data_IF_240759506300
#
_entry.id   IF_240759506300
#
_cell.length_a   1.000
_cell.length_b   1.000
_cell.length_c   1.000
_cell.angle_alpha   90.00
_cell.angle_beta   90.00
_cell.angle_gamma   90.00
#
_symmetry.space_group_name_H-M   'P 1'
#
loop_
_entity.id
_entity.type
_entity.pdbx_description
1 polymer ?
#
# COMPACT_ATOMS: atom_id res chain seq x y z
N UNK A 1 -1.55 32.74 11.81
CA UNK A 1 -1.28 31.88 13.05
C UNK A 1 -2.11 30.83 13.11
N UNK A 2 -2.31 30.11 11.57
CA UNK A 2 -3.44 28.87 11.80
C UNK A 2 -2.66 27.66 11.68
N UNK A 3 -1.42 27.44 11.48
CA UNK A 3 -0.34 26.58 10.33
C UNK A 3 -0.28 25.20 11.85
N UNK A 4 -0.30 25.93 13.46
CA UNK A 4 0.01 24.75 14.35
C UNK A 4 -0.69 23.17 13.85
N UNK A 5 -1.71 23.27 13.49
CA UNK A 5 -2.35 22.01 13.44
C UNK A 5 -1.94 20.82 12.38
N UNK A 6 -1.97 21.63 11.10
CA UNK A 6 -1.65 21.14 10.36
C UNK A 6 -0.57 20.27 10.00
N UNK A 7 0.76 21.53 10.86
CA UNK A 7 2.07 20.52 10.84
C UNK A 7 2.00 19.25 12.14
N UNK A 8 0.98 19.39 13.09
CA UNK A 8 1.29 17.97 13.66
C UNK A 8 0.50 17.00 12.93
N UNK A 9 -0.14 17.34 12.07
CA UNK A 9 -0.58 16.22 11.28
C UNK A 9 -0.01 15.54 10.12
N UNK A 10 0.64 16.31 9.88
CA UNK A 10 1.94 16.52 8.84
C UNK A 10 3.15 15.11 9.35
N UNK A 11 3.39 15.52 10.70
CA UNK A 11 4.40 14.79 11.26
C UNK A 11 3.66 13.42 11.39
N UNK A 12 2.88 13.36 12.23
CA UNK A 12 2.22 12.26 12.05
C UNK A 12 2.34 11.30 11.13
N UNK A 13 1.60 11.92 9.53
CA UNK A 13 1.93 11.26 8.44
C UNK A 13 3.23 10.90 8.24
N UNK A 14 3.97 11.42 8.10
CA UNK A 14 5.77 11.31 7.34
C UNK A 14 6.00 10.67 8.14
N UNK A 15 5.38 10.10 9.89
CA UNK A 15 6.14 9.67 10.74
C UNK A 15 5.79 7.79 9.79
N UNK A 16 4.15 7.60 10.17
CA UNK A 16 3.77 6.28 9.55
C UNK A 16 3.90 6.34 8.23
N UNK A 17 4.63 7.17 7.24
CA UNK A 17 4.33 7.24 6.15
C UNK A 17 5.83 6.39 5.64
N UNK A 18 6.54 7.09 6.37
CA UNK A 18 8.34 6.56 6.85
C UNK A 18 8.88 5.05 7.17
N UNK A 19 7.68 4.88 8.45
CA UNK A 19 7.69 4.07 8.55
C UNK A 19 7.23 2.44 8.19
N UNK A 20 6.21 2.88 7.55
CA UNK A 20 5.46 1.75 6.23
C UNK A 20 6.63 1.63 5.41
N UNK A 21 7.01 2.62 4.91
CA UNK A 21 8.17 1.85 3.63
C UNK A 21 9.15 1.35 4.00
N UNK A 22 10.05 1.77 5.54
CA UNK A 22 11.01 1.59 5.56
C UNK A 22 10.54 -0.18 6.60
N UNK A 23 9.21 -0.45 6.54
CA UNK A 23 8.61 -2.51 7.02
C UNK A 23 9.00 -2.77 5.33
N UNK A 24 8.42 -1.79 4.75
CA UNK A 24 8.34 -2.86 3.33
C UNK A 24 9.74 -3.20 2.64
N UNK A 25 10.87 -2.42 2.70
CA UNK A 25 12.30 -2.84 1.69
C UNK A 25 13.05 -3.90 2.89
N UNK A 26 12.69 -3.96 4.64
CA UNK A 26 12.98 -4.58 5.58
C UNK A 26 12.22 -6.05 5.59
N UNK A 27 10.95 -6.16 5.03
CA UNK A 27 10.18 -7.05 5.18
C UNK A 27 9.91 -8.09 4.13
N UNK A 28 9.59 -7.01 2.88
CA UNK A 28 10.06 -8.07 1.32
C UNK A 28 11.46 -8.14 0.93
N UNK A 29 12.64 -7.83 1.46
CA UNK A 29 13.51 -7.93 1.10
C UNK A 29 14.10 -9.73 1.75
N UNK A 30 13.74 -9.49 3.01
CA UNK A 30 13.90 -10.94 3.81
C UNK A 30 13.06 -12.26 3.88
N UNK A 31 11.47 -11.94 3.60
CA UNK A 31 10.42 -12.22 3.75
C UNK A 31 10.30 -13.13 2.17
N UNK A 32 10.73 -12.70 0.98
CA UNK A 32 11.12 -13.03 -0.14
C UNK A 32 11.88 -13.92 0.02
N UNK A 33 13.17 -14.13 0.53
CA UNK A 33 14.41 -14.67 0.82
C UNK A 33 13.97 -16.15 1.21
N UNK A 34 12.63 -15.88 1.99
CA UNK A 34 12.28 -17.12 3.14
C UNK A 34 11.29 -18.33 2.35
N UNK A 35 10.67 -17.35 1.64
CA UNK A 35 8.86 -17.98 1.62
C UNK A 35 8.80 -18.63 -0.07
N UNK A 36 9.87 -18.56 -0.90
CA UNK A 36 9.59 -18.82 -2.19
C UNK A 36 11.11 -19.10 -2.98
N UNK A 37 10.34 -20.26 -3.80
CA UNK A 37 11.92 -20.94 -4.21
C UNK A 37 11.73 -20.00 -6.09
N UNK A 38 12.92 -20.01 -6.18
CA UNK A 38 13.65 -18.47 -7.28
C UNK A 38 12.71 -18.81 -8.51
N UNK A 39 12.30 -20.02 -8.88
CA UNK A 39 11.13 -20.27 -10.07
C UNK A 39 9.68 -19.17 -9.81
N UNK A 40 9.43 -19.80 -8.80
CA UNK A 40 7.84 -18.53 -8.72
C UNK A 40 8.15 -17.62 -8.24
N UNK A 41 8.90 -16.70 -8.16
CA UNK A 41 9.11 -15.64 -7.53
C UNK A 41 9.00 -14.45 -9.33
N UNK A 42 9.74 -15.33 -9.80
CA UNK A 42 9.87 -14.41 -11.44
C UNK A 42 8.82 -14.40 -11.89
N UNK A 43 7.82 -15.55 -12.17
CA UNK A 43 6.58 -15.81 -12.76
C UNK A 43 5.55 -14.63 -11.85
N UNK A 44 4.92 -15.12 -10.61
CA UNK A 44 4.41 -14.24 -9.77
C UNK A 44 4.70 -12.42 -10.07
N UNK A 45 6.17 -11.93 -9.66
CA UNK A 45 6.14 -10.90 -9.95
C UNK A 45 6.36 -10.45 -11.50
N UNK A 46 6.49 -11.28 -12.43
CA UNK A 46 6.02 -10.44 -13.59
C UNK A 46 4.52 -10.40 -13.77
N UNK A 47 3.83 -11.54 -13.44
CA UNK A 47 2.04 -11.46 -13.50
C UNK A 47 1.71 -10.42 -12.09
N UNK A 48 2.70 -9.54 -11.32
CA UNK A 48 2.06 -8.38 -11.12
C UNK A 48 2.66 -6.95 -11.21
N UNK A 49 3.65 -7.63 -11.93
CA UNK A 49 4.30 -6.18 -12.70
C UNK A 49 3.34 -5.00 -13.51
N UNK A 50 3.01 -5.56 -14.28
CA UNK A 50 1.55 -4.78 -15.24
C UNK A 50 0.75 -4.08 -14.22
N UNK A 51 -0.25 -4.88 -13.60
CA UNK A 51 -1.07 -4.41 -12.31
C UNK A 51 -0.35 -3.63 -11.27
N UNK A 52 0.65 -3.18 -11.05
CA UNK A 52 1.63 -2.11 -10.30
C UNK A 52 2.08 -1.61 -10.96
N UNK A 53 2.23 -1.26 -12.28
CA UNK A 53 2.93 -0.44 -13.21
C UNK A 53 1.89 0.28 -13.47
N UNK A 54 0.34 -0.55 -13.73
CA UNK A 54 -0.90 0.62 -14.12
C UNK A 54 -0.82 1.76 -12.62
N UNK A 55 -1.04 0.69 -11.11
CA UNK A 55 -1.77 1.16 -10.04
C UNK A 55 -0.35 2.85 -9.71
N UNK A 56 0.84 2.52 -10.09
CA UNK A 56 1.97 3.41 -9.82
C UNK A 56 1.79 4.68 -11.10
N UNK A 57 1.36 4.27 -12.27
CA UNK A 57 0.69 5.46 -12.94
C UNK A 57 -0.76 6.12 -12.69
N UNK A 58 -1.49 5.31 -11.89
CA UNK A 58 -2.68 6.58 -11.39
C UNK A 58 -2.59 7.30 -10.46
N UNK A 59 -1.44 6.50 -9.33
CA UNK A 59 -1.43 6.94 -7.97
C UNK A 59 -0.77 8.53 -7.80
N UNK A 60 -0.50 9.30 -8.92
CA UNK A 60 0.25 10.52 -9.14
C UNK A 60 -1.17 11.20 -9.69
N UNK A 61 -1.62 10.81 -10.92
CA UNK A 61 -2.76 11.18 -11.87
C UNK A 61 -4.04 11.84 -10.85
N UNK A 62 -4.57 10.29 -10.62
CA UNK A 62 -6.02 10.39 -9.67
C UNK A 62 -5.95 11.83 -8.91
N UNK A 63 -5.29 12.32 -7.82
CA UNK A 63 -5.44 13.33 -7.07
C UNK A 63 -4.80 14.43 -7.89
N UNK A 64 -4.25 14.78 -8.76
CA UNK A 64 -3.78 15.47 -9.35
C UNK A 64 -5.17 15.92 -10.35
N UNK A 65 -6.06 15.29 -10.92
CA UNK A 65 -7.39 15.51 -11.79
C UNK A 65 -8.48 15.48 -10.74
N UNK A 66 -8.27 15.14 -9.01
CA UNK A 66 -9.04 15.41 -7.98
C UNK A 66 -9.43 16.69 -7.69
N UNK A 67 -7.93 17.67 -7.97
CA UNK A 67 -8.09 18.71 -6.99
C UNK A 67 -9.06 19.76 -7.24
N UNK A 68 -9.37 20.60 -6.30
CA UNK A 68 -10.48 21.73 -6.23
C UNK A 68 -9.95 23.23 -5.74
N UNK A 69 -9.99 23.93 -6.63
CA UNK A 69 -9.58 25.05 -5.55
C UNK A 69 -10.21 25.62 -4.14
N UNK A 70 -11.17 25.27 -3.90
CA UNK A 70 -12.02 25.39 -2.55
C UNK A 70 -11.70 24.20 -1.65
N UNK A 71 -11.36 22.88 -1.84
CA UNK A 71 -10.66 21.92 -0.97
C UNK A 71 -9.69 21.39 -1.24
N UNK A 72 -8.93 21.83 -2.12
CA UNK A 72 -7.48 21.06 -2.66
C UNK A 72 -7.72 19.63 -3.03
N UNK A 73 -6.86 19.00 -1.51
CA UNK A 73 -6.46 17.51 -2.37
C UNK A 73 -7.86 16.43 -1.45
N UNK A 74 -8.73 17.10 -0.66
CA UNK A 74 -9.48 16.22 0.27
C UNK A 74 -9.84 14.76 0.19
N UNK A 75 -10.86 15.47 -1.40
CA UNK A 75 -10.85 14.13 -2.09
C UNK A 75 -9.82 12.83 -2.39
N UNK A 76 -8.73 13.59 -2.95
CA UNK A 76 -7.77 12.36 -3.12
C UNK A 76 -7.49 11.93 -2.41
N UNK A 77 -6.99 12.40 -0.89
CA UNK A 77 -6.98 11.45 -0.14
C UNK A 77 -7.75 10.66 0.37
N UNK A 78 -8.66 10.75 0.74
CA UNK A 78 -9.70 10.04 0.98
C UNK A 78 -10.04 8.81 -0.18
N UNK A 79 -9.70 8.98 -1.07
CA UNK A 79 -9.98 7.80 -2.13
C UNK A 79 -8.81 7.33 -1.91
N UNK A 80 -7.66 7.59 -1.38
CA UNK A 80 -6.32 6.98 -1.31
C UNK A 80 -6.52 6.10 -0.02
N UNK A 81 -7.02 6.66 1.34
CA UNK A 81 -7.37 6.17 2.79
C UNK A 81 -8.25 5.06 1.99
N UNK A 82 -9.11 5.07 1.41
CA UNK A 82 -10.48 4.00 0.82
C UNK A 82 -9.63 2.70 0.47
N UNK A 83 -8.76 3.04 -0.58
CA UNK A 83 -8.12 2.19 -1.14
C UNK A 83 -6.80 1.55 -0.23
N UNK A 84 -6.32 2.18 0.78
CA UNK A 84 -5.49 1.75 1.14
C UNK A 84 -5.94 0.36 2.48
N UNK A 85 -7.67 0.79 2.90
CA UNK A 85 -8.17 -0.17 3.67
C UNK A 85 -8.74 -1.29 2.99
N UNK A 86 -8.78 -0.93 1.82
CA UNK A 86 -9.58 -2.06 0.68
C UNK A 86 -8.16 -3.51 0.61
N UNK A 87 -7.16 -2.47 0.62
CA UNK A 87 -5.43 -3.60 0.29
C UNK A 87 -5.49 -4.01 1.53
N UNK A 88 -5.73 -3.51 3.02
CA UNK A 88 -5.12 -4.05 3.88
C UNK A 88 -6.42 -5.13 3.80
N UNK A 89 -7.76 -4.73 3.82
CA UNK A 89 -8.75 -5.83 4.10
C UNK A 89 -8.59 -7.29 2.95
N UNK A 90 -8.27 -7.17 2.03
CA UNK A 90 -7.71 -8.23 1.01
C UNK A 90 -6.56 -9.13 1.16
N UNK A 91 -5.24 -8.62 2.20
CA UNK A 91 -4.39 -8.87 2.48
C UNK A 91 -5.21 -9.98 3.43
N UNK A 92 -5.89 -9.67 4.33
CA UNK A 92 -6.50 -10.03 5.76
C UNK A 92 -7.24 -11.49 5.16
N UNK A 93 -8.03 -11.02 4.57
CA UNK A 93 -8.89 -12.28 3.61
C UNK A 93 -7.91 -13.20 2.65
N UNK A 94 -7.30 -13.09 2.57
CA UNK A 94 -6.26 -13.51 1.66
C UNK A 94 -5.05 -14.67 3.00
N UNK A 95 -5.29 -13.90 3.69
CA UNK A 95 -4.56 -14.45 4.88
C UNK A 95 -5.22 -15.59 5.45
N UNK A 96 -6.09 -15.49 5.51
CA UNK A 96 -7.57 -16.14 6.23
C UNK A 96 -7.58 -17.34 5.17
N UNK A 97 -7.71 -17.13 4.31
CA UNK A 97 -8.06 -17.91 3.37
C UNK A 97 -7.21 -19.68 2.71
N UNK A 98 -6.32 -18.89 2.86
CA UNK A 98 -5.04 -20.12 3.24
C UNK A 98 -4.34 -20.55 4.43
N UNK A 99 -5.49 -20.05 5.62
CA UNK A 99 -5.64 -21.08 6.89
C UNK A 99 -6.74 -21.54 7.00
N UNK A 100 -7.39 -22.35 5.98
CA UNK A 100 -8.59 -23.24 6.11
C UNK A 100 -7.39 -24.47 6.12
N UNK A 101 -7.89 -25.15 7.70
CA UNK A 101 -7.16 -26.24 7.87
C UNK A 101 -7.35 -27.38 7.04
N UNK A 102 -6.25 -28.34 6.61
CA UNK A 102 -5.95 -29.27 5.55
C UNK A 102 -4.63 -29.87 5.48
N UNK A 103 -3.42 -29.48 6.43
CA UNK A 103 -2.41 -30.35 6.04
C UNK A 103 -2.47 -31.42 7.10
N UNK A 104 -2.42 -32.40 6.15
CA UNK A 104 -1.71 -33.78 7.02
C UNK A 104 -0.73 -34.00 7.80
N UNK A 105 -0.90 -34.14 9.26
CA UNK A 105 0.60 -34.63 10.16
C UNK A 105 1.40 -35.64 9.33
#
# INVERSE_FOLDING_TARGET
MRTAPFLGAALLFVFFYGMGNGMLTIVKGTAIAQYVNRDHVATLNGALGLPSAIARALAPLMPGVLWQPGTGYTLGLWMLLAASVVAVLALVGAQRWRRVPGAPT
#
